data_IF_968873755796
#
_entry.id   IF_968873755796
#
_cell.length_a   1.000
_cell.length_b   1.000
_cell.length_c   1.000
_cell.angle_alpha   90.00
_cell.angle_beta   90.00
_cell.angle_gamma   90.00
#
_symmetry.space_group_name_H-M   'P 1'
#
loop_
_entity.id
_entity.type
_entity.pdbx_description
1 polymer ?
#
# COMPACT_ATOMS: atom_id res chain seq x y z
N UNK A 1 -1.92 19.39 -11.16
CA UNK A 1 -1.51 17.76 -12.07
C UNK A 1 -1.62 16.71 -10.29
N UNK A 2 -1.89 15.78 -10.64
CA UNK A 2 -2.42 14.77 -9.32
C UNK A 2 -1.01 14.24 -8.97
N UNK A 3 -0.66 15.02 -7.86
CA UNK A 3 0.26 14.77 -7.09
C UNK A 3 0.39 13.70 -6.31
N UNK A 4 0.14 12.59 -6.10
CA UNK A 4 -0.35 11.44 -4.66
C UNK A 4 -1.00 10.29 -5.62
N UNK A 5 -1.80 10.67 -6.67
CA UNK A 5 -2.62 9.23 -7.49
C UNK A 5 -1.19 8.62 -8.31
N UNK A 6 -1.28 7.25 -6.98
CA UNK A 6 -0.88 5.96 -8.02
C UNK A 6 -1.58 5.17 -8.50
N UNK A 7 -1.24 4.80 -9.92
CA UNK A 7 -2.00 3.91 -10.99
C UNK A 7 -1.26 2.27 -10.70
N UNK A 8 -2.28 1.52 -10.34
CA UNK A 8 -1.70 -0.11 -10.01
C UNK A 8 -2.48 -1.03 -11.09
N UNK A 9 -1.88 -2.44 -11.66
CA UNK A 9 -3.29 -2.96 -12.08
C UNK A 9 -3.71 -4.09 -10.78
N UNK A 10 -4.09 -4.13 -10.45
CA UNK A 10 -4.41 -5.12 -9.01
C UNK A 10 -4.10 -7.16 -10.10
N UNK A 11 -3.13 -7.59 -9.05
CA UNK A 11 -3.28 -8.69 -9.63
C UNK A 11 -4.23 -10.02 -9.45
N UNK A 12 -5.13 -9.47 -8.52
CA UNK A 12 -6.06 -10.53 -8.16
C UNK A 12 -7.29 -10.20 -9.66
N UNK A 13 -8.00 -9.32 -9.78
CA UNK A 13 -9.17 -9.07 -10.81
C UNK A 13 -9.03 -8.62 -12.21
N UNK A 14 -7.43 -8.52 -12.54
CA UNK A 14 -6.65 -7.30 -13.14
C UNK A 14 -6.86 -5.68 -13.85
N UNK A 15 -7.94 -5.43 -12.88
CA UNK A 15 -8.57 -4.29 -12.75
C UNK A 15 -7.97 -3.23 -12.64
N UNK A 16 -7.81 -2.27 -13.41
CA UNK A 16 -6.79 -1.21 -13.55
C UNK A 16 -7.57 -0.45 -12.02
N UNK A 17 -6.87 0.34 -10.81
CA UNK A 17 -7.08 0.89 -9.63
C UNK A 17 -6.04 2.03 -9.35
N UNK A 18 -6.79 2.99 -8.95
CA UNK A 18 -6.50 4.51 -8.55
C UNK A 18 -6.35 4.57 -7.26
N UNK A 19 -5.36 5.35 -6.47
CA UNK A 19 -5.48 5.26 -4.78
C UNK A 19 -4.64 6.30 -4.97
N UNK A 20 -4.56 7.22 -3.70
CA UNK A 20 -3.84 8.17 -3.16
C UNK A 20 -3.19 8.15 -2.26
N UNK A 21 -2.01 8.17 -2.60
CA UNK A 21 -0.91 7.81 -1.11
C UNK A 21 -1.20 9.01 0.06
N UNK A 22 -1.07 7.95 0.81
CA UNK A 22 -1.35 8.84 2.11
C UNK A 22 -0.17 9.97 2.64
N UNK A 23 0.33 10.53 2.79
CA UNK A 23 1.67 11.30 2.36
C UNK A 23 2.02 11.78 3.85
N UNK A 24 0.83 11.89 4.57
CA UNK A 24 0.88 13.03 6.33
C UNK A 24 0.63 11.79 6.84
N UNK A 25 0.33 10.39 6.77
CA UNK A 25 0.90 9.52 7.28
C UNK A 25 1.99 8.76 7.39
N UNK A 26 2.31 8.72 5.61
CA UNK A 26 4.35 8.45 5.35
C UNK A 26 5.21 9.46 5.95
N UNK A 27 4.53 10.46 6.41
CA UNK A 27 5.66 11.04 6.77
C UNK A 27 6.09 11.18 8.30
N UNK A 28 5.01 10.21 9.29
CA UNK A 28 4.95 9.86 10.32
C UNK A 28 5.91 8.38 10.63
N UNK A 29 5.93 8.16 10.01
CA UNK A 29 6.56 6.16 8.86
C UNK A 29 8.32 6.82 9.75
N UNK A 30 9.32 6.11 10.57
CA UNK A 30 10.75 5.87 10.63
C UNK A 30 11.57 4.83 9.66
N UNK A 31 10.92 4.27 9.26
CA UNK A 31 11.45 3.18 8.57
C UNK A 31 10.83 2.97 7.30
N UNK A 32 11.47 2.55 5.65
CA UNK A 32 11.30 2.74 4.65
C UNK A 32 11.96 1.17 4.30
N UNK A 33 10.92 0.34 3.17
CA UNK A 33 9.71 0.66 3.08
C UNK A 33 8.63 0.41 3.68
N UNK A 34 7.55 1.23 3.58
CA UNK A 34 6.20 1.66 4.28
C UNK A 34 5.39 0.83 3.70
N UNK A 35 5.07 -0.25 4.51
CA UNK A 35 3.83 -0.89 4.05
C UNK A 35 2.50 0.03 4.10
N UNK A 36 1.57 -0.03 2.60
CA UNK A 36 0.31 0.65 3.08
C UNK A 36 -0.80 -0.55 2.05
N UNK A 37 -2.05 -0.54 3.07
CA UNK A 37 -2.68 -1.66 2.92
C UNK A 37 -3.98 -1.16 2.11
N UNK A 38 -4.22 -1.26 0.76
CA UNK A 38 -5.19 -0.93 -0.03
C UNK A 38 -6.18 -1.94 -0.16
N UNK A 39 -7.67 -1.59 0.37
CA UNK A 39 -8.80 -2.20 0.02
C UNK A 39 -9.47 -1.95 -1.38
N UNK A 40 -9.00 -2.78 -2.40
CA UNK A 40 -9.95 -2.66 -3.49
C UNK A 40 -10.76 -3.88 -3.61
N UNK A 41 -12.20 -3.31 -3.90
CA UNK A 41 -13.24 -4.34 -3.68
C UNK A 41 -12.95 -5.58 -2.80
N UNK A 42 -13.00 -6.60 -2.97
CA UNK A 42 -13.05 -7.99 -2.04
C UNK A 42 -11.65 -8.12 -1.92
N UNK A 43 -10.46 -8.01 -2.53
CA UNK A 43 -9.35 -7.90 -2.02
C UNK A 43 -8.53 -6.90 -0.87
N UNK A 44 -7.39 -7.28 -0.50
CA UNK A 44 -6.50 -6.32 0.31
C UNK A 44 -5.25 -6.47 -0.40
N UNK A 45 -4.90 -5.09 -1.14
CA UNK A 45 -3.55 -5.56 -1.62
C UNK A 45 -2.51 -4.86 -0.66
N UNK A 46 -1.60 -5.40 -0.36
CA UNK A 46 0.16 -4.57 0.84
C UNK A 46 1.25 -3.63 -0.49
N UNK A 47 0.78 -2.34 -0.49
CA UNK A 47 1.73 -1.52 -1.16
C UNK A 47 3.09 -1.33 -0.65
N UNK A 48 4.53 -1.80 -0.47
CA UNK A 48 5.51 -1.35 -0.17
C UNK A 48 5.76 0.04 -0.57
N UNK A 49 5.78 1.18 -0.62
CA UNK A 49 6.12 2.66 -0.83
C UNK A 49 7.78 3.05 -0.16
N UNK A 50 8.48 3.34 -0.77
CA UNK A 50 9.48 3.67 -0.43
C UNK A 50 9.70 5.18 0.05
N UNK A 51 10.89 5.76 0.70
CA UNK A 51 11.39 7.36 1.03
C UNK A 51 11.03 8.57 0.15
N UNK A 52 10.68 8.01 -1.25
CA UNK A 52 9.88 9.07 -1.95
C UNK A 52 8.70 8.48 -2.84
N UNK A 53 7.91 8.19 -1.63
CA UNK A 53 6.81 7.52 -2.02
C UNK A 53 6.20 6.87 -3.78
N UNK A 54 7.20 6.54 -3.71
CA UNK A 54 6.89 5.61 -5.17
C UNK A 54 6.76 4.01 -4.38
N UNK A 55 6.38 3.30 -5.28
CA UNK A 55 6.11 1.95 -5.61
C UNK A 55 7.00 1.19 -5.32
N UNK A 56 7.57 0.85 -4.21
CA UNK A 56 8.65 -0.50 -4.16
C UNK A 56 7.87 -1.58 -4.52
N UNK A 57 6.94 -2.34 -4.27
CA UNK A 57 6.13 -4.00 -4.33
C UNK A 57 4.85 -3.98 -3.62
N UNK A 58 4.34 -4.99 -4.13
CA UNK A 58 2.67 -4.78 -4.14
C UNK A 58 2.47 -6.61 -3.62
N UNK A 59 2.09 -7.05 -2.58
CA UNK A 59 1.83 -8.10 -2.24
C UNK A 59 -0.11 -8.06 -2.43
N UNK A 60 -0.25 -9.13 -2.57
CA UNK A 60 -1.59 -9.86 -2.54
C UNK A 60 -1.81 -10.20 -0.52
N UNK A 61 -2.30 -9.35 0.08
CA UNK A 61 -3.03 -9.92 1.75
C UNK A 61 -4.35 -10.42 1.34
N UNK A 62 -4.64 -11.97 1.19
CA UNK A 62 -6.08 -12.56 1.49
C UNK A 62 -6.74 -12.57 2.58
N UNK A 63 -5.90 -11.92 3.49
CA UNK A 63 -6.14 -11.72 5.09
C UNK A 63 -5.19 -11.25 5.72
N UNK A 64 -5.24 -10.58 6.58
CA UNK A 64 -3.95 -10.25 7.93
C UNK A 64 -4.61 -9.97 9.27
N UNK A 65 -3.83 -10.64 9.87
CA UNK A 65 -3.63 -10.73 11.26
C UNK A 65 -2.75 -10.12 12.17
N UNK A 66 -3.31 -9.28 13.50
CA UNK A 66 -2.12 -8.58 13.78
C UNK A 66 -1.56 -9.44 14.89
N UNK A 67 -0.47 -9.90 14.99
CA UNK A 67 0.33 -10.09 16.16
C UNK A 67 1.33 -8.92 16.95
N UNK A 68 1.08 -9.40 17.84
CA UNK A 68 1.95 -8.32 19.50
C UNK A 68 3.16 -9.26 19.74
N UNK A 69 4.09 -8.45 19.78
CA UNK A 69 5.27 -8.93 19.51
C UNK A 69 5.08 -9.32 21.44
N UNK A 70 5.56 -10.54 21.77
CA UNK A 70 5.59 -10.99 23.34
C UNK A 70 6.84 -10.89 23.28
N UNK A 71 7.30 -9.83 24.60
CA UNK A 71 8.72 -9.26 25.22
C UNK A 71 9.53 -10.49 25.47
#
# INVERSE_FOLDING_TARGET
MAEGLKWMQCPVCKESLYWEVPKDKLKKVKRFPAPVVVKHKDHYLVCYLDSHHQLADTEIAMASVEGKEKK
#
